data_IF_753247516270
#
_entry.id   IF_753247516270
#
_cell.length_a   1.000
_cell.length_b   1.000
_cell.length_c   1.000
_cell.angle_alpha   90.00
_cell.angle_beta   90.00
_cell.angle_gamma   90.00
#
_symmetry.space_group_name_H-M   'P 1'
#
loop_
_entity.id
_entity.type
_entity.pdbx_description
1 polymer ?
#
# COMPACT_ATOMS: atom_id res chain seq x y z
N UNK A 1 15.44 10.80 7.77
CA UNK A 1 13.96 12.02 7.97
C UNK A 1 12.50 11.24 7.87
N UNK A 2 11.71 11.12 8.80
CA UNK A 2 10.15 10.79 8.08
C UNK A 2 9.31 11.38 8.00
N UNK A 3 9.27 12.08 6.71
CA UNK A 3 8.23 12.67 6.15
C UNK A 3 6.87 12.30 6.40
N UNK A 4 5.77 13.18 7.44
CA UNK A 4 4.67 12.62 7.84
C UNK A 4 3.91 13.19 6.60
N UNK A 5 2.47 12.41 6.78
CA UNK A 5 1.72 12.75 5.67
C UNK A 5 0.59 14.26 6.25
N UNK A 6 0.74 14.81 5.16
CA UNK A 6 0.00 16.44 5.62
C UNK A 6 -1.04 16.16 5.52
N UNK A 7 -1.62 16.77 6.60
CA UNK A 7 -3.21 16.43 6.92
C UNK A 7 -4.65 16.75 6.22
N UNK A 8 -4.29 17.35 5.27
CA UNK A 8 -4.74 17.44 3.52
C UNK A 8 -5.26 16.51 2.85
N UNK A 9 -4.24 15.48 2.97
CA UNK A 9 -3.75 14.30 2.11
C UNK A 9 -4.75 12.92 3.00
N UNK A 10 -5.05 13.17 3.97
CA UNK A 10 -4.84 11.88 5.18
C UNK A 10 -6.50 11.45 4.70
N UNK A 11 -7.16 11.75 3.81
CA UNK A 11 -8.63 11.47 3.43
C UNK A 11 -8.19 10.41 2.28
N UNK A 12 -7.46 10.56 1.35
CA UNK A 12 -7.28 9.30 0.74
C UNK A 12 -6.72 7.93 0.83
N UNK A 13 -6.50 8.40 2.39
CA UNK A 13 -6.16 6.87 2.72
C UNK A 13 -7.09 6.15 3.35
N UNK A 14 -7.99 6.62 3.85
CA UNK A 14 -9.16 6.84 5.21
C UNK A 14 -10.57 6.62 4.28
N UNK A 15 -10.57 7.02 3.27
CA UNK A 15 -11.80 6.52 2.17
C UNK A 15 -11.47 5.10 1.66
N UNK A 16 -12.91 5.03 0.72
CA UNK A 16 -12.86 3.31 0.34
C UNK A 16 -11.71 3.69 -0.97
N UNK A 17 -11.04 2.90 -0.95
CA UNK A 17 -9.65 3.03 -2.53
C UNK A 17 -9.25 1.34 -2.92
N UNK A 18 -8.95 1.58 -4.21
CA UNK A 18 -8.33 1.03 -4.65
C UNK A 18 -6.54 1.11 -4.30
N UNK A 19 -5.90 0.52 -3.78
CA UNK A 19 -4.19 0.55 -4.19
C UNK A 19 -3.47 -0.26 -5.34
N UNK A 20 -2.39 -0.02 -5.99
CA UNK A 20 -1.30 -0.80 -6.43
C UNK A 20 -0.46 -1.14 -5.88
N UNK A 21 -0.21 -2.25 -5.02
CA UNK A 21 1.13 -2.94 -4.67
C UNK A 21 2.01 -3.14 -5.78
N UNK A 22 3.28 -2.67 -5.28
CA UNK A 22 4.47 -3.25 -6.27
C UNK A 22 5.51 -3.73 -5.67
N UNK A 23 5.85 -5.08 -6.14
CA UNK A 23 6.81 -6.02 -5.57
C UNK A 23 7.91 -6.17 -6.76
N UNK A 24 9.11 -5.98 -6.02
CA UNK A 24 10.06 -6.44 -7.07
C UNK A 24 10.81 -7.84 -6.96
N UNK A 25 10.60 -8.42 -8.38
CA UNK A 25 10.81 -10.11 -8.87
C UNK A 25 12.02 -10.16 -8.42
N UNK A 26 12.83 -11.33 -8.20
CA UNK A 26 13.74 -11.66 -8.16
C UNK A 26 14.99 -11.11 -9.46
N UNK A 27 14.24 -11.58 -10.78
CA UNK A 27 14.51 -10.85 -12.06
C UNK A 27 15.07 -9.24 -12.12
N UNK A 28 14.28 -8.62 -10.97
CA UNK A 28 14.17 -7.40 -10.72
C UNK A 28 13.47 -6.75 -11.52
N UNK A 29 12.57 -7.14 -11.91
CA UNK A 29 10.66 -6.78 -13.46
C UNK A 29 10.09 -6.43 -11.49
N UNK A 30 9.06 -5.27 -12.17
CA UNK A 30 8.03 -5.27 -10.73
C UNK A 30 6.59 -5.96 -11.40
N UNK A 31 6.10 -6.71 -10.29
CA UNK A 31 5.25 -7.12 -10.53
C UNK A 31 3.91 -6.11 -9.83
N UNK A 32 2.72 -5.87 -10.19
CA UNK A 32 1.84 -5.08 -9.81
C UNK A 32 0.63 -5.59 -9.52
N UNK A 33 -0.38 -5.33 -8.26
CA UNK A 33 -1.57 -6.33 -7.72
C UNK A 33 -2.74 -5.39 -7.32
N UNK A 34 -3.48 -5.14 -7.51
CA UNK A 34 -4.35 -4.23 -7.29
C UNK A 34 -5.16 -4.81 -5.85
N UNK A 35 -5.17 -4.23 -4.77
CA UNK A 35 -5.50 -4.68 -3.87
C UNK A 35 -6.66 -3.50 -2.90
N UNK A 36 -7.32 -4.00 -1.91
CA UNK A 36 -8.10 -2.82 -0.88
C UNK A 36 -7.16 -2.81 0.75
N UNK A 37 -6.54 -1.72 0.39
CA UNK A 37 -5.86 -1.31 1.64
C UNK A 37 -6.93 -0.11 2.85
N UNK A 38 -5.89 -0.54 4.00
CA UNK A 38 -6.33 0.50 4.89
C UNK A 38 -5.45 0.88 5.92
N UNK A 39 -5.74 2.03 6.42
CA UNK A 39 -4.69 2.54 7.02
C UNK A 39 -5.47 2.75 9.03
N UNK A 40 -3.92 2.42 9.46
CA UNK A 40 -4.28 2.28 11.11
C UNK A 40 -3.71 3.73 11.75
N UNK A 41 -3.22 4.74 11.03
CA UNK A 41 -2.68 6.43 11.49
C UNK A 41 -1.42 6.02 11.41
N UNK A 42 -0.64 5.17 10.97
CA UNK A 42 1.14 4.88 10.70
C UNK A 42 1.25 3.63 9.41
N UNK A 43 0.93 2.92 9.41
CA UNK A 43 0.75 1.59 8.61
C UNK A 43 -0.40 1.36 7.53
N UNK A 44 0.42 1.26 6.36
CA UNK A 44 -0.99 0.99 5.22
C UNK A 44 -1.12 -0.78 5.64
N UNK A 45 -2.29 -1.14 5.70
CA UNK A 45 -2.41 -2.83 5.88
C UNK A 45 -3.27 -2.73 4.90
N UNK A 46 -2.50 -4.10 3.99
CA UNK A 46 -2.83 -5.02 2.82
C UNK A 46 -2.94 -6.45 3.37
N UNK A 47 -4.26 -7.15 3.04
CA UNK A 47 -4.58 -8.30 3.10
C UNK A 47 -3.54 -9.18 2.16
N UNK A 48 -3.13 -10.53 2.20
CA UNK A 48 -2.65 -11.02 1.33
C UNK A 48 -2.17 -13.02 1.62
N UNK A 49 -1.76 -13.50 1.07
CA UNK A 49 -2.02 -15.21 1.24
C UNK A 49 -0.72 -15.66 1.49
N UNK A 50 -0.09 -16.40 2.20
CA UNK A 50 1.24 -16.70 2.85
C UNK A 50 1.48 -17.28 1.18
N UNK A 51 2.97 -17.11 0.70
CA UNK A 51 3.52 -17.33 -0.75
C UNK A 51 3.49 -17.08 -1.54
N UNK A 52 2.59 -15.50 -1.22
CA UNK A 52 2.38 -14.67 -2.55
C UNK A 52 3.58 -13.60 -2.80
N UNK A 53 3.63 -13.50 -3.71
CA UNK A 53 4.74 -12.42 -4.40
C UNK A 53 4.06 -11.18 -5.08
#
# INVERSE_FOLDING_TARGET
>A
MTAQIPDEFKDLLERPIYATVATVMPSGQPQLTEVWCNYDGEHVLINTARNRQ
#
